data_IF_527945061616
#
_entry.id   IF_527945061616
#
_cell.length_a   1.000
_cell.length_b   1.000
_cell.length_c   1.000
_cell.angle_alpha   90.00
_cell.angle_beta   90.00
_cell.angle_gamma   90.00
#
_symmetry.space_group_name_H-M   'P 1'
#
loop_
_entity.id
_entity.type
_entity.pdbx_description
1 polymer ?
#
# COMPACT_ATOMS: atom_id res chain seq x y z
N UNK A 1 1.27 8.63 10.08
CA UNK A 1 1.92 8.64 9.10
C UNK A 1 1.25 8.32 7.83
N UNK A 2 1.14 9.07 6.87
CA UNK A 2 0.65 8.33 5.42
C UNK A 2 1.32 7.95 4.58
N UNK A 3 1.14 6.14 4.27
CA UNK A 3 1.33 5.98 2.67
C UNK A 3 0.58 5.57 1.51
N UNK A 4 1.28 5.78 0.21
CA UNK A 4 0.34 5.76 -0.90
C UNK A 4 1.12 4.98 -1.62
N UNK A 5 -0.27 3.86 -2.03
CA UNK A 5 0.02 2.65 -2.87
C UNK A 5 -0.52 3.25 -4.50
N UNK A 6 0.48 2.39 -4.89
CA UNK A 6 0.80 3.13 -6.26
C UNK A 6 0.75 1.69 -7.20
N UNK A 7 0.16 1.38 -8.06
CA UNK A 7 0.17 0.38 -9.35
C UNK A 7 0.65 1.21 -10.31
N UNK A 8 2.22 0.91 -10.86
CA UNK A 8 2.65 0.70 -11.85
C UNK A 8 2.38 -0.21 -13.79
N UNK A 9 1.21 0.12 -14.00
CA UNK A 9 0.86 -0.50 -15.35
C UNK A 9 0.36 0.48 -16.60
N UNK A 10 1.03 -0.03 -18.02
CA UNK A 10 0.39 0.26 -18.84
C UNK A 10 1.53 2.11 -18.87
N UNK A 11 2.25 1.67 -18.40
CA UNK A 11 3.59 3.36 -18.57
C UNK A 11 3.27 4.16 -17.97
N UNK A 12 2.08 4.02 -17.04
CA UNK A 12 1.26 4.80 -15.69
C UNK A 12 1.17 4.48 -14.67
N UNK A 13 1.35 5.39 -13.42
CA UNK A 13 1.00 5.13 -12.19
C UNK A 13 -0.63 5.49 -11.96
N UNK A 14 -1.13 4.66 -11.62
CA UNK A 14 -2.40 4.53 -10.78
C UNK A 14 -2.17 4.30 -9.49
N UNK A 15 -3.08 5.20 -8.61
CA UNK A 15 -3.24 4.97 -7.28
C UNK A 15 -4.45 4.09 -6.74
N UNK A 16 -3.78 3.01 -5.82
CA UNK A 16 -4.67 1.84 -5.50
C UNK A 16 -5.69 2.59 -4.24
N UNK A 17 -5.05 3.36 -2.82
CA UNK A 17 -5.50 3.64 -1.85
C UNK A 17 -4.08 4.22 -0.66
N UNK A 18 -4.92 4.58 0.35
CA UNK A 18 -4.35 5.36 1.37
C UNK A 18 -4.43 4.75 2.73
N UNK A 19 -2.98 4.60 3.21
CA UNK A 19 -2.65 3.76 4.65
C UNK A 19 -2.73 5.07 5.27
N UNK A 20 -3.22 5.71 6.98
CA UNK A 20 -2.74 6.14 7.74
C UNK A 20 -3.19 5.83 9.42
N UNK A 21 -1.73 5.61 9.77
CA UNK A 21 -1.52 5.21 11.28
C UNK A 21 -2.16 3.56 11.29
N UNK A 22 -1.92 2.72 10.27
CA UNK A 22 -2.39 1.40 10.15
C UNK A 22 -4.18 0.77 9.89
N UNK A 23 -4.25 2.18 9.75
CA UNK A 23 -5.73 2.02 8.95
C UNK A 23 -5.91 2.44 7.43
N UNK A 24 -6.58 1.61 7.01
CA UNK A 24 -7.10 2.20 5.22
C UNK A 24 -8.44 3.27 5.71
N UNK A 25 -7.95 4.36 4.90
CA UNK A 25 -8.70 5.74 5.18
C UNK A 25 -9.06 6.22 3.81
N UNK A 26 -8.28 6.21 2.69
CA UNK A 26 -8.79 6.04 1.62
C UNK A 26 -8.90 4.81 0.23
N UNK A 27 -10.33 4.39 -0.55
CA UNK A 27 -9.51 3.56 -1.43
C UNK A 27 -9.76 4.10 -2.41
N UNK A 28 -9.20 4.07 -3.39
CA UNK A 28 -9.75 5.07 -4.66
C UNK A 28 -9.72 3.76 -6.07
N UNK A 29 -9.05 2.66 -5.82
CA UNK A 29 -9.30 1.16 -6.50
C UNK A 29 -10.48 0.62 -5.69
N UNK A 30 -11.69 -0.22 -6.34
CA UNK A 30 -12.22 -1.24 -5.89
C UNK A 30 -11.70 -2.43 -5.39
N UNK A 31 -11.60 -2.69 -4.67
CA UNK A 31 -11.42 -3.78 -4.02
C UNK A 31 -9.99 -4.07 -3.50
N UNK A 32 -9.00 -2.66 -3.10
CA UNK A 32 -7.76 -2.24 -2.38
C UNK A 32 -8.37 -2.64 -1.06
N UNK A 33 -9.03 -2.04 -0.32
CA UNK A 33 -9.72 -2.76 1.37
C UNK A 33 -9.30 -4.26 1.42
N UNK A 34 -9.84 -5.23 0.70
CA UNK A 34 -10.15 -6.22 0.43
C UNK A 34 -8.99 -7.22 0.29
N UNK A 35 -8.11 -6.64 -0.89
CA UNK A 35 -6.42 -6.72 -0.93
C UNK A 35 -5.71 -6.96 0.42
N UNK A 36 -5.65 -5.66 0.83
CA UNK A 36 -5.12 -5.36 1.92
C UNK A 36 -5.33 -6.29 3.12
N UNK A 37 -6.64 -6.26 3.39
CA UNK A 37 -7.35 -7.20 4.22
C UNK A 37 -6.43 -9.18 3.82
N UNK A 38 -6.71 -9.32 2.40
CA UNK A 38 -5.94 -10.78 1.80
C UNK A 38 -4.43 -10.63 2.56
N UNK A 39 -3.76 -9.45 1.97
CA UNK A 39 -2.00 -9.49 2.26
C UNK A 39 -1.88 -9.55 3.75
N UNK A 40 -2.58 -8.91 4.52
CA UNK A 40 -2.88 -8.99 6.44
C UNK A 40 -3.14 -10.62 6.63
N UNK A 41 -3.68 -11.28 6.18
CA UNK A 41 -4.28 -12.71 6.23
C UNK A 41 -2.54 -13.52 6.24
N UNK A 42 -1.61 -12.96 5.63
CA UNK A 42 -0.12 -13.81 4.93
C UNK A 42 0.93 -13.03 6.10
N UNK A 43 1.25 -14.28 7.00
CA UNK A 43 2.24 -14.60 8.02
C UNK A 43 3.73 -13.85 7.66
N UNK A 44 3.72 -13.57 6.07
CA UNK A 44 4.90 -13.09 6.06
C UNK A 44 4.90 -11.50 5.40
N UNK A 45 3.73 -10.95 5.50
CA UNK A 45 2.93 -9.56 5.17
C UNK A 45 3.68 -8.61 6.35
N UNK A 46 4.49 -7.24 6.62
CA UNK A 46 4.80 -5.97 7.29
C UNK A 46 3.59 -5.56 8.33
N UNK A 47 4.34 -5.88 9.50
CA UNK A 47 3.23 -4.43 10.23
C UNK A 47 2.95 -3.50 9.32
N UNK A 48 1.53 -3.17 9.54
CA UNK A 48 0.99 -1.85 8.59
C UNK A 48 1.59 -0.59 9.80
N UNK A 49 2.15 -0.53 10.81
CA UNK A 49 2.72 0.64 12.01
C UNK A 49 4.74 0.36 11.34
N UNK A 50 4.72 -0.74 10.53
CA UNK A 50 6.33 -0.46 10.41
C UNK A 50 6.53 -0.19 8.89
N UNK A 51 6.69 1.40 8.97
CA UNK A 51 6.99 2.04 7.59
C UNK A 51 7.80 1.19 6.64
N UNK A 52 9.31 0.75 7.01
CA UNK A 52 10.54 0.65 6.42
C UNK A 52 10.28 -0.98 5.97
N UNK A 53 8.98 -1.52 6.30
CA UNK A 53 8.72 -2.91 6.03
C UNK A 53 8.10 -3.04 5.11
N UNK A 54 7.42 -1.88 4.88
CA UNK A 54 5.79 -1.66 3.81
C UNK A 54 6.58 -1.26 2.79
N UNK A 55 6.87 0.24 2.94
CA UNK A 55 8.29 0.53 1.77
C UNK A 55 8.79 -0.94 1.18
N UNK A 56 9.72 -1.90 1.52
CA UNK A 56 10.80 -2.52 0.92
C UNK A 56 9.43 -3.56 0.81
N UNK A 57 8.26 -4.66 1.32
CA UNK A 57 7.82 -5.67 1.09
C UNK A 57 7.16 -4.67 -0.71
N UNK A 58 6.66 -3.63 -0.56
CA UNK A 58 5.73 -3.18 -1.79
C UNK A 58 6.60 -2.11 -2.52
N UNK A 59 7.81 -2.16 -2.64
CA UNK A 59 8.33 -1.47 -3.59
C UNK A 59 9.36 -2.40 -4.50
N UNK A 60 8.25 -2.57 -5.54
CA UNK A 60 8.34 -3.13 -6.68
C UNK A 60 8.04 -2.70 -8.30
N UNK A 61 8.91 -3.59 -9.91
CA UNK A 61 8.47 -2.86 -10.59
C UNK A 61 6.97 -2.74 -10.87
N UNK A 62 6.19 -3.24 -10.56
CA UNK A 62 4.08 -3.09 -10.56
C UNK A 62 3.48 -2.29 -9.55
N UNK A 63 4.11 -2.54 -8.17
CA UNK A 63 3.69 -2.08 -7.25
C UNK A 63 4.68 -1.32 -5.97
N UNK A 64 4.04 -0.04 -5.84
CA UNK A 64 4.77 0.72 -5.27
C UNK A 64 4.26 1.45 -4.22
N UNK A 65 4.92 1.19 -2.70
CA UNK A 65 4.41 2.17 -1.41
C UNK A 65 5.44 3.40 -1.36
N UNK A 66 5.01 4.57 -1.33
CA UNK A 66 5.49 6.16 -1.24
C UNK A 66 4.98 6.90 0.30
N UNK A 67 5.69 7.06 0.95
CA UNK A 67 5.41 7.87 2.06
C UNK A 67 4.60 9.17 1.37
N UNK A 68 4.04 9.95 1.52
CA UNK A 68 2.87 11.47 1.29
C UNK A 68 2.88 11.90 2.46
N UNK A 69 3.15 12.22 3.70
CA UNK A 69 3.10 13.18 4.53
C UNK A 69 4.59 13.42 5.04
N UNK A 70 5.18 14.14 5.02
CA UNK A 70 6.62 14.60 5.94
C UNK A 70 6.28 15.91 6.84
#
# INVERSE_FOLDING_TARGET
MRILFQMYHAGELHDLGIIEDGDVVESIEDGFEDWVRLELSHHTTPDLDDAEGILEAYEGPNLIAKIVDE
#
